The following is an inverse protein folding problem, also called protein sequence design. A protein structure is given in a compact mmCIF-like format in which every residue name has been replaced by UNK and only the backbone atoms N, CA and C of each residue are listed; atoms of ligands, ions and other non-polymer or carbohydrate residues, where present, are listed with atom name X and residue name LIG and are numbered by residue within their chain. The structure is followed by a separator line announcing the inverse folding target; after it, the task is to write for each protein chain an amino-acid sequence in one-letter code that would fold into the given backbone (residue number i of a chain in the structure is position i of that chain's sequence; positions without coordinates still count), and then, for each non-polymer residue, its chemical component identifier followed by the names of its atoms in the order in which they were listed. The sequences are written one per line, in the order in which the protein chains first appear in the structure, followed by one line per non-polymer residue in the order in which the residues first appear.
data_IF_483792496941
#
_entry.id   IF_483792496941
#
_cell.length_a   1.000
_cell.length_b   1.000
_cell.length_c   1.000
_cell.angle_alpha   90.00
_cell.angle_beta   90.00
_cell.angle_gamma   90.00
#
_symmetry.space_group_name_H-M   'P 1'
#
loop_
_entity.id
_entity.type
_entity.pdbx_description
1 polymer ?
#
# COMPACT_ATOMS: atom_id res chain seq x y z
N UNK A 1 13.69 -6.78 4.88
CA UNK A 1 12.35 -6.74 4.22
C UNK A 1 12.58 -6.48 2.75
N UNK A 2 10.77 -7.53 2.11
CA UNK A 2 10.91 -6.77 0.63
C UNK A 2 10.35 -5.73 0.09
N UNK A 3 10.99 -5.02 -0.36
CA UNK A 3 10.56 -3.73 -0.97
C UNK A 3 10.13 -3.63 -2.14
N UNK A 4 9.23 -2.66 -1.72
CA UNK A 4 8.67 -1.89 -3.39
C UNK A 4 9.18 -1.49 -4.56
N UNK A 5 10.41 -0.62 -3.61
CA UNK A 5 11.64 0.36 -5.16
C UNK A 5 10.63 0.81 -6.23
N UNK A 6 11.07 0.72 -7.00
CA UNK A 6 10.55 1.42 -8.46
C UNK A 6 9.24 0.66 -8.93
N UNK A 7 9.29 -1.15 -8.41
CA UNK A 7 8.47 -1.63 -9.24
C UNK A 7 6.55 -1.33 -8.72
N UNK A 8 5.65 -1.24 -9.19
CA UNK A 8 4.11 -1.21 -9.23
C UNK A 8 3.82 -1.65 -8.31
N UNK A 9 2.82 -1.27 -7.19
CA UNK A 9 1.82 -1.40 -5.96
C UNK A 9 1.43 -3.18 -6.07
N UNK A 10 0.77 -3.35 -7.63
CA UNK A 10 0.14 -4.46 -8.01
C UNK A 10 1.66 -5.34 -8.01
N UNK A 11 2.36 -5.10 -8.36
CA UNK A 11 3.96 -6.22 -8.36
C UNK A 11 4.76 -6.53 -7.02
N UNK A 12 4.58 -5.70 -6.22
CA UNK A 12 5.05 -5.05 -4.93
C UNK A 12 4.12 -6.39 -4.12
N UNK A 13 2.45 -5.98 -3.97
CA UNK A 13 1.72 -6.68 -3.25
C UNK A 13 1.92 -8.28 -3.71
N UNK A 14 1.95 -8.79 -5.28
CA UNK A 14 2.16 -9.86 -5.52
C UNK A 14 3.54 -10.23 -4.79
N UNK A 15 4.34 -10.43 -5.30
CA UNK A 15 5.75 -10.54 -4.60
C UNK A 15 5.99 -10.95 -3.26
N UNK A 16 5.02 -9.99 -2.60
CA UNK A 16 5.36 -10.26 -1.08
C UNK A 16 4.19 -11.33 -0.45
N UNK A 17 3.08 -11.28 -1.37
CA UNK A 17 1.92 -12.68 -1.27
C UNK A 17 2.68 -13.67 -1.64
N UNK A 18 3.94 -14.07 -2.92
CA UNK A 18 4.52 -14.94 -2.90
C UNK A 18 5.41 -15.52 -1.36
N UNK A 19 5.96 -14.97 -0.55
CA UNK A 19 6.87 -15.29 -0.11
C UNK A 19 5.97 -15.64 1.26
N UNK A 20 4.78 -14.84 1.52
CA UNK A 20 4.26 -15.57 2.67
C UNK A 20 3.43 -16.74 1.88
N UNK A 21 3.45 -17.48 0.92
CA UNK A 21 2.99 -18.59 0.52
C UNK A 21 3.78 -19.71 0.98
N UNK A 22 5.21 -18.97 0.24
CA UNK A 22 6.46 -19.86 0.39
C UNK A 22 6.62 -19.98 1.59
N UNK A 23 6.16 -19.11 2.58
CA UNK A 23 6.64 -19.66 4.17
C UNK A 23 5.72 -20.26 5.10
N UNK A 24 4.37 -20.43 4.19
CA UNK A 24 3.08 -21.34 4.51
C UNK A 24 3.43 -22.68 3.87
N UNK A 25 4.15 -22.83 2.90
CA UNK A 25 4.63 -24.35 2.29
C UNK A 25 5.48 -25.00 2.94
N UNK A 26 6.70 -24.05 3.75
CA UNK A 26 7.71 -24.84 4.77
C UNK A 26 6.77 -24.92 6.37
N UNK A 27 5.48 -24.85 6.22
CA UNK A 27 5.14 -24.37 7.84
C UNK A 27 5.69 -23.61 8.90
N UNK A 28 5.57 -22.41 8.09
CA UNK A 28 5.99 -21.55 8.76
C UNK A 28 5.27 -20.33 8.14
N UNK A 29 3.77 -20.63 8.44
CA UNK A 29 3.10 -18.95 8.39
C UNK A 29 3.36 -17.72 8.85
N UNK A 30 3.05 -16.89 8.08
CA UNK A 30 3.19 -15.48 8.81
C UNK A 30 1.66 -15.51 9.76
N UNK A 31 1.51 -14.80 10.74
CA UNK A 31 0.33 -14.26 11.39
C UNK A 31 0.08 -12.90 10.59
N UNK A 32 -1.36 -12.46 10.68
CA UNK A 32 -2.07 -11.49 10.07
C UNK A 32 -1.12 -9.93 10.36
N UNK A 33 -1.08 -9.78 11.58
CA UNK A 33 -0.18 -8.92 11.77
C UNK A 33 1.39 -8.75 11.49
N UNK A 34 1.72 -9.53 11.18
CA UNK A 34 3.56 -9.72 11.08
C UNK A 34 3.05 -9.53 9.30
N UNK A 35 2.24 -10.19 8.59
CA UNK A 35 1.95 -9.66 6.75
C UNK A 35 1.99 -8.16 7.26
N UNK A 36 0.83 -7.58 7.69
CA UNK A 36 0.54 -6.17 7.92
C UNK A 36 1.78 -5.12 7.77
N UNK A 37 2.31 -5.71 9.33
CA UNK A 37 4.28 -5.06 9.17
C UNK A 37 4.79 -4.97 8.41
N UNK A 38 5.14 -6.13 7.64
CA UNK A 38 6.28 -6.81 6.63
C UNK A 38 5.96 -5.88 5.56
N UNK A 39 4.38 -5.73 4.93
CA UNK A 39 4.11 -5.26 3.99
C UNK A 39 4.30 -3.68 4.28
N UNK A 40 3.35 -2.90 5.35
CA UNK A 40 4.02 -1.45 5.14
C UNK A 40 5.27 -1.20 5.13
N UNK A 41 6.22 -2.24 6.16
CA UNK A 41 7.27 -1.34 6.01
C UNK A 41 8.54 -1.58 4.56
N UNK A 42 7.67 -2.50 3.83
CA UNK A 42 8.91 -2.64 2.23
C UNK A 42 8.49 -1.25 1.23
N UNK A 43 6.88 -0.42 2.17
CA UNK A 43 6.83 0.58 0.98
C UNK A 43 7.65 1.70 0.71
N UNK A 44 8.76 1.64 1.35
CA UNK A 44 9.16 2.63 1.24
C UNK A 44 8.87 4.30 1.48
N UNK A 45 9.48 5.32 2.15
CA UNK A 45 9.38 6.74 2.17
C UNK A 45 8.17 7.56 2.06
N UNK A 46 7.85 7.16 0.30
CA UNK A 46 6.66 7.72 -0.34
C UNK A 46 5.31 7.21 0.48
N UNK A 47 5.24 6.45 1.45
CA UNK A 47 4.11 6.11 2.26
C UNK A 47 3.81 5.86 3.58
N UNK A 48 4.79 7.04 4.01
CA UNK A 48 5.01 6.97 5.52
C UNK A 48 3.71 7.67 6.11
N UNK A 49 2.72 8.60 5.51
CA UNK A 49 1.21 8.52 6.17
C UNK A 49 0.85 7.67 6.03
N UNK A 50 0.77 6.86 4.54
CA UNK A 50 0.17 5.22 4.82
C UNK A 50 0.11 4.27 5.74
N UNK A 51 1.33 4.20 6.31
CA UNK A 51 2.37 3.37 7.31
C UNK A 51 1.66 3.74 8.54
N UNK A 52 1.89 5.17 9.09
CA UNK A 52 1.14 5.78 10.29
C UNK A 52 -0.40 5.23 10.39
N UNK A 53 -1.24 5.32 9.41
CA UNK A 53 -2.83 5.10 9.25
C UNK A 53 -3.25 3.32 9.91
N UNK A 54 -1.96 2.78 8.63
CA UNK A 54 -2.47 1.34 9.13
C UNK A 54 -1.84 0.90 10.65
N UNK A 55 -1.11 1.89 11.65
CA UNK A 55 -0.60 1.19 12.41
C UNK A 55 -1.51 2.10 14.02
N UNK A 56 -2.10 2.77 13.21
CA UNK A 56 -3.48 3.43 14.22
C UNK A 56 -4.40 2.49 14.78
N UNK A 57 -4.47 2.05 16.14
CA UNK A 57 -5.83 0.98 16.29
C UNK A 57 -7.25 1.56 16.08
N UNK A 58 -7.69 0.27 15.84
CA UNK A 58 -7.20 -1.23 15.38
C UNK A 58 -6.57 -1.84 14.63
N UNK A 59 -5.70 -2.16 13.94
CA UNK A 59 -4.81 -2.71 13.02
C UNK A 59 -5.75 -3.66 12.16
N UNK A 60 -6.21 -3.31 10.67
CA UNK A 60 -6.48 -4.04 9.94
C UNK A 60 -6.24 -5.05 9.78
N UNK A 61 -6.95 -6.08 9.41
CA UNK A 61 -6.92 -7.21 8.61
C UNK A 61 -5.71 -7.52 7.01
N UNK A 62 -4.49 -8.04 6.79
CA UNK A 62 -3.85 -7.76 5.76
C UNK A 62 -4.60 -8.01 4.61
N UNK A 63 -5.85 -8.27 4.52
CA UNK A 63 -6.64 -8.29 2.57
C UNK A 63 -7.02 -6.69 3.18
N UNK A 64 -7.87 -6.31 4.22
CA UNK A 64 -8.03 -4.74 4.13
C UNK A 64 -6.97 -3.46 3.80
N UNK A 65 -5.58 -3.89 4.44
CA UNK A 65 -4.48 -3.00 4.29
C UNK A 65 -4.25 -3.43 2.49
N UNK A 66 -4.40 -4.54 1.97
CA UNK A 66 -3.80 -4.56 0.45
C UNK A 66 -4.82 -3.91 -0.44
N UNK A 67 -6.34 -3.73 -0.06
CA UNK A 67 -7.27 -3.11 -0.79
C UNK A 67 -7.15 -1.59 -0.39
N UNK A 68 -6.62 -1.37 0.52
CA UNK A 68 -6.71 0.42 0.92
C UNK A 68 -5.30 0.72 0.34
N UNK A 69 -4.33 0.16 0.40
CA UNK A 69 -2.99 0.05 -0.58
C UNK A 69 -3.21 0.36 -1.87
N UNK A 70 -3.87 -0.59 -1.87
CA UNK A 70 -4.33 -0.47 -4.08
C UNK A 70 -5.05 0.51 -4.53
N UNK A 71 -6.59 1.31 -3.17
CA UNK A 71 -7.35 2.31 -3.99
C UNK A 71 -5.78 3.43 -3.18
N UNK A 72 -5.31 3.46 -2.50
CA UNK A 72 -4.17 5.45 -2.72
C UNK A 72 -3.15 4.70 -3.53
N UNK A 73 -2.93 4.13 -4.09
CA UNK A 73 -1.75 4.10 -5.38
C UNK A 73 -2.85 4.77 -6.43
N UNK A 74 -3.93 4.21 -6.73
CA UNK A 74 -4.69 4.64 -7.70
C UNK A 74 -4.98 5.83 -7.62
N UNK A 75 -5.60 6.46 -6.27
CA UNK A 75 -5.90 7.84 -5.76
C UNK A 75 -4.30 8.96 -6.16
N UNK A 76 -3.02 7.80 -5.80
CA UNK A 76 -2.11 8.34 -5.91
C UNK A 76 -1.96 9.18 -7.86
N UNK A 77 -1.88 7.99 -8.47
CA UNK A 77 -1.73 8.02 -9.93
C UNK A 77 -2.61 8.68 -10.26
N UNK A 78 -3.98 9.09 -9.84
CA UNK A 78 -4.96 9.92 -10.11
C UNK A 78 -4.58 11.49 -10.05
N UNK A 79 -4.24 12.01 -8.95
CA UNK A 79 -3.81 13.07 -8.75
C UNK A 79 -2.47 13.51 -8.93
N UNK A 80 -1.56 12.51 -9.31
CA UNK A 80 -0.60 12.60 -10.09
C UNK A 80 -0.57 13.68 -11.48
N UNK A 81 -2.26 13.36 -11.59
CA UNK A 81 -2.94 14.08 -12.90
C UNK A 81 -2.99 16.00 -12.32
N UNK A 82 -3.18 15.90 -10.84
CA UNK A 82 -4.08 17.18 -10.28
C UNK A 82 -2.88 17.93 -9.72
N UNK A 83 -2.06 18.38 -9.89
CA UNK A 83 -1.58 19.88 -9.57
C UNK A 83 -1.42 20.46 -10.48
N UNK A 84 -2.58 20.72 -11.23
CA UNK A 84 -2.50 22.47 -11.35
C UNK A 84 -3.55 23.45 -10.69
N UNK A 85 -3.00 23.91 -9.74
CA UNK A 85 -4.31 24.72 -8.80
C UNK A 85 -4.87 25.92 -9.79
N UNK A 86 -4.91 26.42 -10.95
CA UNK A 86 -5.31 27.52 -12.09
C UNK A 86 -6.32 26.76 -12.44
N UNK A 87 -6.99 25.84 -12.29
CA UNK A 87 -8.28 25.25 -12.59
C UNK A 87 -9.72 25.66 -11.62
N UNK A 88 -10.08 26.81 -10.97
CA UNK A 88 -10.84 27.44 -10.28
C UNK A 88 -11.25 28.45 -10.97
N UNK A 89 -12.13 28.48 -11.76
CA UNK A 89 -13.16 29.73 -11.91
C UNK A 89 -13.03 30.45 -13.58
N UNK A 90 -13.50 29.35 -14.30
CA UNK A 90 -14.22 30.03 -15.54
C UNK A 90 -15.37 29.16 -15.92
N UNK A 91 -16.97 29.60 -15.29
CA UNK A 91 -18.07 29.36 -15.82
C UNK A 91 -19.11 29.29 -14.70
N UNK A 92 -19.03 30.85 -14.53
CA UNK A 92 -20.24 31.43 -13.83
C UNK A 92 -20.88 32.24 -15.04
N UNK A 93 -21.83 31.83 -15.74
CA UNK A 93 -22.98 32.43 -17.10
C UNK A 93 -22.98 33.69 -16.83
#
# INVERSE_FOLDING_TARGET
TFQKQDKTVTEYITGFKTICDELAAIRKPLSDQDKVCWLINGLGSGYELFTMSILRPPIPAYIDVVSLLESHDNVKNLHGFQLNPNVVFISQQ
#
